data_IF_474159651538
#
_entry.id   IF_474159651538
#
_cell.length_a   1.000
_cell.length_b   1.000
_cell.length_c   1.000
_cell.angle_alpha   90.00
_cell.angle_beta   90.00
_cell.angle_gamma   90.00
#
_symmetry.space_group_name_H-M   'P 1'
#
loop_
_entity.id
_entity.type
_entity.pdbx_description
1 polymer ?
#
# COMPACT_ATOMS: atom_id res chain seq x y z
N UNK A 1 -5.54 -2.14 -10.29
CA UNK A 1 -5.34 -1.13 -10.48
C UNK A 1 -4.84 -0.01 -9.17
N UNK A 2 -4.41 1.00 -9.32
CA UNK A 2 -3.33 1.35 -8.18
C UNK A 2 -4.33 2.97 -8.15
N UNK A 3 -4.09 3.48 -7.03
CA UNK A 3 -4.56 4.85 -6.58
C UNK A 3 -4.06 5.63 -5.80
N UNK A 4 -3.42 6.78 -6.19
CA UNK A 4 -2.22 7.31 -5.70
C UNK A 4 -2.91 9.08 -5.28
N UNK A 5 -2.20 9.78 -3.76
CA UNK A 5 -3.07 10.84 -3.46
C UNK A 5 -1.56 11.21 -2.41
N UNK A 6 -0.91 12.18 -1.93
CA UNK A 6 -0.20 12.93 -0.86
C UNK A 6 -0.89 12.45 0.63
N UNK A 7 -0.34 12.87 1.64
CA UNK A 7 -0.75 12.40 2.68
C UNK A 7 -1.20 14.01 2.91
N UNK A 8 -2.39 14.54 4.37
CA UNK A 8 -2.98 13.49 4.43
C UNK A 8 -4.42 13.31 3.97
N UNK A 9 -4.19 13.65 2.67
CA UNK A 9 -5.58 13.75 1.72
C UNK A 9 -5.69 12.58 1.50
N UNK A 10 -4.94 11.54 1.54
CA UNK A 10 -5.06 9.67 0.96
C UNK A 10 -6.14 9.42 1.99
N UNK A 11 -5.34 9.32 3.30
CA UNK A 11 -6.34 8.95 4.18
C UNK A 11 -8.25 9.21 3.88
N UNK A 12 -8.38 10.38 4.07
CA UNK A 12 -9.85 10.20 3.71
C UNK A 12 -10.12 9.91 2.59
N UNK A 13 -9.48 10.54 1.45
CA UNK A 13 -9.94 9.95 -0.09
C UNK A 13 -10.25 8.48 -0.09
N UNK A 14 -9.41 7.50 0.75
CA UNK A 14 -9.40 6.35 0.12
C UNK A 14 -10.09 5.32 1.69
N UNK A 15 -10.38 6.15 2.38
CA UNK A 15 -11.36 5.48 3.63
C UNK A 15 -12.29 4.30 3.00
N UNK A 16 -12.93 4.19 2.43
CA UNK A 16 -13.67 3.64 1.59
C UNK A 16 -13.29 2.32 0.87
N UNK A 17 -12.14 2.71 -0.08
CA UNK A 17 -11.56 1.67 -0.51
C UNK A 17 -10.81 0.37 0.86
N UNK A 18 -10.25 1.02 2.47
CA UNK A 18 -10.23 0.56 3.12
C UNK A 18 -11.28 -0.56 4.24
N UNK A 19 -11.88 0.18 4.43
CA UNK A 19 -13.44 -0.28 4.80
C UNK A 19 -14.58 -1.23 3.45
N UNK A 20 -13.44 -1.47 2.75
CA UNK A 20 -14.63 -2.16 2.02
C UNK A 20 -14.74 -3.25 1.40
N UNK A 21 -15.38 -3.99 0.13
CA UNK A 21 -15.16 -5.48 -0.01
C UNK A 21 -13.44 -5.86 -0.29
N UNK A 22 -12.40 -4.90 -0.60
CA UNK A 22 -10.94 -5.35 -0.58
C UNK A 22 -10.17 -4.55 1.12
N UNK A 23 -11.09 -4.81 2.15
CA UNK A 23 -10.73 -4.86 3.32
C UNK A 23 -10.16 -5.86 3.92
N UNK A 24 -9.00 -6.82 4.43
CA UNK A 24 -8.90 -7.65 5.15
C UNK A 24 -9.85 -8.87 5.69
N UNK A 25 -10.79 -7.82 6.23
CA UNK A 25 -11.63 -8.37 7.31
C UNK A 25 -12.99 -8.17 6.97
N UNK A 26 -13.32 -8.25 5.23
CA UNK A 26 -14.28 -8.10 4.84
C UNK A 26 -15.24 -9.14 4.51
N UNK A 27 -14.98 -10.17 4.82
CA UNK A 27 -16.06 -11.51 4.93
C UNK A 27 -15.36 -12.06 6.23
N UNK A 28 -16.55 -12.20 7.26
CA UNK A 28 -16.48 -12.85 8.63
C UNK A 28 -16.43 -14.21 8.76
N UNK A 29 -16.86 -14.82 7.76
CA UNK A 29 -16.92 -16.46 7.71
C UNK A 29 -15.83 -17.25 7.18
N UNK A 30 -15.10 -15.94 6.68
CA UNK A 30 -13.55 -16.20 5.76
C UNK A 30 -13.09 -17.60 6.37
N UNK A 31 -12.21 -17.17 8.12
CA UNK A 31 -11.68 -18.02 8.79
C UNK A 31 -12.23 -19.39 8.52
N UNK A 32 -13.64 -20.00 8.17
CA UNK A 32 -13.96 -20.96 8.44
C UNK A 32 -14.06 -21.52 7.11
N UNK A 33 -13.90 -20.78 5.76
CA UNK A 33 -14.26 -21.19 4.59
C UNK A 33 -12.81 -21.73 4.16
N UNK A 34 -13.68 -23.37 3.64
CA UNK A 34 -12.41 -24.17 3.19
C UNK A 34 -12.19 -23.41 1.44
N UNK A 35 -11.17 -23.43 1.07
CA UNK A 35 -10.88 -22.16 0.08
C UNK A 35 -9.94 -22.83 -1.06
N UNK A 36 -9.41 -24.08 -0.97
CA UNK A 36 -8.55 -24.81 -2.12
C UNK A 36 -8.96 -25.00 -3.08
N UNK A 37 -10.38 -24.68 -3.61
CA UNK A 37 -10.86 -24.79 -4.95
C UNK A 37 -11.20 -22.96 -5.27
N UNK A 38 -11.28 -22.17 -4.24
CA UNK A 38 -11.61 -21.25 -4.76
C UNK A 38 -10.50 -20.13 -5.23
N UNK A 39 -10.91 -18.75 -6.63
CA UNK A 39 -10.12 -17.79 -6.63
C UNK A 39 -9.63 -17.19 -5.45
N UNK A 40 -8.52 -16.51 -4.93
CA UNK A 40 -7.72 -15.58 -4.02
C UNK A 40 -8.67 -14.60 -4.17
N UNK A 41 -9.33 -14.00 -2.90
CA UNK A 41 -9.47 -13.02 -2.94
C UNK A 41 -8.87 -11.81 -3.03
N UNK A 42 -9.28 -10.54 -3.75
CA UNK A 42 -8.12 -9.58 -3.78
C UNK A 42 -8.68 -8.45 -2.61
N UNK A 43 -7.09 -8.09 -1.73
CA UNK A 43 -7.52 -7.05 -1.00
C UNK A 43 -6.11 -5.91 -1.10
N UNK A 44 -5.91 -4.90 -0.53
CA UNK A 44 -6.15 -3.65 -0.94
C UNK A 44 -4.65 -3.82 0.17
N UNK A 45 -3.99 -3.37 -0.60
CA UNK A 45 -2.51 -2.74 0.37
C UNK A 45 -1.85 -1.78 0.05
N UNK A 46 -1.63 -0.83 1.30
CA UNK A 46 -1.06 0.09 1.08
C UNK A 46 0.32 -0.20 1.23
N UNK A 47 0.98 0.66 0.06
CA UNK A 47 2.53 1.34 0.20
C UNK A 47 2.71 2.63 -0.08
N UNK A 48 3.49 3.28 1.28
CA UNK A 48 3.48 4.36 1.55
C UNK A 48 5.16 4.80 1.09
N UNK A 49 5.43 5.74 0.13
CA UNK A 49 6.85 5.86 -0.47
C UNK A 49 7.18 7.37 0.38
N UNK A 50 8.46 6.84 0.70
CA UNK A 50 8.74 8.06 1.45
C UNK A 50 9.86 8.67 1.01
N UNK A 51 9.77 10.24 0.71
CA UNK A 51 10.80 11.25 -0.26
C UNK A 51 11.69 12.24 1.22
N UNK A 52 11.28 11.84 2.11
CA UNK A 52 12.32 12.40 3.25
C UNK A 52 12.61 11.29 4.54
N UNK A 53 13.78 11.34 4.88
CA UNK A 53 14.23 10.35 6.48
C UNK A 53 13.82 10.76 7.63
N UNK A 54 13.40 9.92 8.30
CA UNK A 54 12.98 9.77 9.68
C UNK A 54 13.72 11.06 10.51
N UNK A 55 12.38 11.85 10.85
CA UNK A 55 12.82 13.03 11.85
C UNK A 55 11.86 14.51 11.62
N UNK A 56 11.23 14.71 10.47
CA UNK A 56 10.57 15.56 10.44
C UNK A 56 8.90 15.55 10.83
N UNK A 57 8.31 16.53 10.72
CA UNK A 57 6.94 16.35 10.98
C UNK A 57 6.13 15.46 9.65
N UNK A 58 5.80 14.48 9.61
CA UNK A 58 5.25 14.02 8.42
C UNK A 58 4.02 13.24 8.79
N UNK A 59 3.21 12.86 8.26
CA UNK A 59 1.62 12.17 8.36
C UNK A 59 2.00 10.83 8.06
N UNK A 60 3.49 10.35 8.04
CA UNK A 60 3.35 8.13 7.74
C UNK A 60 3.45 7.96 8.65
N UNK A 61 3.47 7.98 10.05
CA UNK A 61 2.89 7.34 11.93
C UNK A 61 1.27 7.25 11.28
N UNK A 62 0.31 8.71 11.34
CA UNK A 62 -1.13 8.71 11.30
C UNK A 62 -1.54 7.68 10.12
N UNK A 63 -0.50 7.81 9.21
CA UNK A 63 -1.19 6.75 7.95
C UNK A 63 -1.15 4.94 8.04
N UNK A 64 0.02 4.91 8.95
CA UNK A 64 0.22 3.91 9.26
C UNK A 64 -0.64 3.27 10.07
N UNK A 65 -0.78 3.90 11.49
CA UNK A 65 -2.13 3.88 12.22
C UNK A 65 -3.32 3.13 11.79
N UNK A 66 -3.57 4.33 10.42
CA UNK A 66 -5.10 3.97 9.91
C UNK A 66 -5.04 2.57 9.42
N UNK A 67 -4.00 2.28 8.45
CA UNK A 67 -4.04 1.27 7.81
C UNK A 67 -4.26 -0.17 8.64
N UNK A 68 -3.59 -0.05 9.90
CA UNK A 68 -3.42 -0.83 10.85
C UNK A 68 -5.29 -1.08 11.67
N UNK A 69 -5.69 -0.37 11.72
CA UNK A 69 -7.19 -0.24 12.35
C UNK A 69 -7.93 -0.99 11.47
N UNK A 70 -7.79 -0.26 10.44
CA UNK A 70 -8.16 -1.14 9.27
C UNK A 70 -8.02 -2.58 8.91
N UNK A 71 -6.91 -3.49 9.60
CA UNK A 71 -6.14 -4.70 9.32
C UNK A 71 -5.66 -4.93 7.88
N UNK A 72 -5.59 -3.31 7.30
CA UNK A 72 -4.92 -3.45 5.67
C UNK A 72 -3.15 -3.55 5.82
N UNK A 73 -2.89 -4.39 4.97
CA UNK A 73 -1.29 -4.41 4.99
C UNK A 73 -0.57 -3.63 4.37
N UNK A 74 0.73 -3.04 5.48
CA UNK A 74 1.65 -1.88 4.73
C UNK A 74 2.58 -2.20 4.43
N UNK A 75 3.87 -1.76 3.18
CA UNK A 75 4.56 -1.50 3.09
C UNK A 75 4.85 -0.40 3.56
N UNK A 76 6.33 0.21 3.78
CA UNK A 76 7.43 1.45 3.65
C UNK A 76 8.44 1.64 2.64
N UNK A 77 8.36 2.35 1.75
CA UNK A 77 9.91 2.10 0.81
C UNK A 77 10.12 3.84 0.69
N UNK A 78 11.38 3.25 1.60
CA UNK A 78 12.47 4.34 2.29
C UNK A 78 13.43 4.51 1.26
N UNK A 79 13.65 5.37 0.82
CA UNK A 79 14.84 5.48 -0.10
C UNK A 79 16.46 5.24 1.13
N UNK A 80 17.31 5.07 0.18
CA UNK A 80 18.98 5.58 0.87
C UNK A 80 19.00 6.92 1.04
N UNK A 81 20.26 7.14 1.93
CA UNK A 81 20.57 8.66 2.71
C UNK A 81 21.04 9.36 1.10
N UNK A 82 20.69 10.65 0.32
CA UNK A 82 20.65 10.90 -0.89
C UNK A 82 20.26 12.28 -1.03
N UNK A 83 21.07 13.20 -1.77
CA UNK A 83 19.68 13.95 -2.52
C UNK A 83 18.69 14.12 -3.04
N UNK A 84 17.91 15.33 -3.35
CA UNK A 84 16.41 15.00 -3.49
C UNK A 84 16.49 14.20 -4.68
N UNK A 85 17.22 14.55 -5.62
CA UNK A 85 17.31 14.27 -6.78
C UNK A 85 17.59 12.72 -7.26
N UNK A 86 18.36 12.02 -6.35
CA UNK A 86 18.88 10.82 -6.12
C UNK A 86 17.50 10.09 -5.45
N UNK A 87 17.27 10.40 -4.08
CA UNK A 87 16.02 10.19 -3.73
C UNK A 87 14.51 9.72 -4.27
N UNK A 88 14.43 10.69 -5.59
CA UNK A 88 13.57 10.73 -6.63
C UNK A 88 13.95 9.39 -7.65
N UNK A 89 14.65 9.16 -8.05
CA UNK A 89 15.57 8.29 -9.10
C UNK A 89 14.81 7.00 -8.32
N UNK A 90 15.38 6.38 -7.32
CA UNK A 90 15.43 5.71 -6.67
C UNK A 90 13.75 5.30 -6.39
N UNK A 91 12.94 6.01 -6.03
CA UNK A 91 10.96 6.19 -5.78
C UNK A 91 10.71 5.47 -7.07
N UNK A 92 11.31 6.01 -8.23
CA UNK A 92 10.58 5.81 -9.36
C UNK A 92 11.18 4.47 -9.93
N UNK A 93 12.72 4.24 -9.77
CA UNK A 93 13.22 3.34 -10.22
C UNK A 93 12.22 1.66 -9.75
N UNK A 94 12.22 1.66 -8.18
CA UNK A 94 12.04 0.21 -7.25
C UNK A 94 10.25 0.74 -8.19
N UNK A 95 9.95 1.57 -7.96
CA UNK A 95 7.91 1.74 -8.89
C UNK A 95 8.02 0.57 -9.86
N UNK A 96 9.03 1.73 -10.64
CA UNK A 96 8.44 1.11 -12.07
C UNK A 96 9.44 -0.63 -12.40
N UNK A 97 9.96 -1.04 -11.66
CA UNK A 97 10.50 -2.54 -11.70
C UNK A 97 9.60 -2.98 -10.87
N UNK A 98 8.35 -2.50 -9.70
CA UNK A 98 7.39 -3.01 -9.40
C UNK A 98 6.32 -3.47 -9.97
N UNK A 99 6.10 -2.31 -10.75
CA UNK A 99 5.04 -2.31 -11.81
C UNK A 99 4.99 -3.38 -12.92
N UNK A 100 6.46 -3.25 -13.71
CA UNK A 100 6.55 -4.57 -14.94
C UNK A 100 6.36 -6.09 -14.09
N UNK A 101 6.83 -6.16 -12.89
CA UNK A 101 7.23 -7.43 -12.20
C UNK A 101 5.36 -7.94 -11.92
N UNK A 102 4.79 -6.71 -11.40
CA UNK A 102 3.14 -7.21 -11.31
C UNK A 102 2.33 -6.91 -12.75
N UNK A 103 2.95 -6.62 -13.46
CA UNK A 103 1.87 -6.54 -14.71
C UNK A 103 2.59 -8.40 -15.54
N UNK A 104 3.49 -8.83 -15.24
CA UNK A 104 4.80 -10.01 -15.38
C UNK A 104 2.83 -10.95 -14.66
N UNK A 105 3.26 -10.89 -13.45
CA UNK A 105 2.64 -12.00 -12.67
C UNK A 105 1.11 -12.18 -12.94
N UNK A 106 0.24 -10.84 -13.10
CA UNK A 106 -0.80 -11.03 -13.91
C UNK A 106 -1.55 -10.87 -14.85
N UNK A 107 -0.58 -11.42 -15.62
CA UNK A 107 -0.87 -11.74 -17.56
C UNK A 107 -1.03 -13.33 -17.05
N UNK A 108 -0.85 -13.86 -16.35
CA UNK A 108 -1.49 -15.64 -16.05
C UNK A 108 -2.68 -15.65 -16.15
#
# INVERSE_FOLDING_TARGET
PAVVAELPEALAAHSALLAGPLAAGADPDDFFRDRVEEAPALHARVVLLRDRPIGGLTAAPAARELALSHDTPISELEPEAGGELETLAELIAVTDFAAVYLAIASAR
#
